data_IF_683565755877
#
_entry.id   IF_683565755877
#
_cell.length_a   1.000
_cell.length_b   1.000
_cell.length_c   1.000
_cell.angle_alpha   90.00
_cell.angle_beta   90.00
_cell.angle_gamma   90.00
#
_symmetry.space_group_name_H-M   'P 1'
#
loop_
_entity.id
_entity.type
_entity.pdbx_description
1 polymer ?
#
# COMPACT_ATOMS: atom_id res chain seq x y z
N UNK A 1 1.60 10.36 28.14
CA UNK A 1 2.81 9.10 28.32
C UNK A 1 3.57 9.22 26.62
N UNK A 2 4.90 8.90 26.60
CA UNK A 2 5.79 9.12 25.45
C UNK A 2 4.67 8.17 24.42
N UNK A 3 4.31 8.42 22.91
CA UNK A 3 4.18 7.87 22.17
C UNK A 3 5.19 7.12 21.34
N UNK A 4 5.60 6.13 22.37
CA UNK A 4 7.10 5.37 21.91
C UNK A 4 6.27 4.43 20.41
N UNK A 5 6.70 4.95 19.45
CA UNK A 5 6.06 3.95 18.15
C UNK A 5 7.46 2.72 18.49
N UNK A 6 6.09 1.33 18.29
CA UNK A 6 6.83 0.48 18.94
C UNK A 6 8.10 -0.18 17.64
N UNK A 7 9.09 -0.49 17.77
CA UNK A 7 10.61 -0.63 17.45
C UNK A 7 10.23 -1.25 16.38
N UNK A 8 9.29 -2.53 16.57
CA UNK A 8 8.89 -3.55 15.84
C UNK A 8 8.21 -2.95 14.18
N UNK A 9 7.65 -1.60 14.29
CA UNK A 9 6.80 -1.41 13.38
C UNK A 9 7.76 -0.66 11.99
N UNK A 10 9.04 0.14 12.82
CA UNK A 10 10.32 0.75 11.86
C UNK A 10 11.09 -0.81 11.04
N UNK A 11 11.20 -2.29 12.28
CA UNK A 11 11.44 -3.46 11.39
C UNK A 11 10.44 -3.51 10.39
N UNK A 12 9.36 -3.45 10.41
CA UNK A 12 8.03 -3.97 9.75
C UNK A 12 8.34 -3.30 8.14
N UNK A 13 8.32 -1.84 8.55
CA UNK A 13 8.37 -0.62 7.23
C UNK A 13 9.63 -1.35 6.56
N UNK A 14 10.65 -1.37 6.92
CA UNK A 14 12.08 -1.96 6.31
C UNK A 14 11.89 -3.18 5.38
N UNK A 15 11.17 -4.04 6.14
CA UNK A 15 10.94 -5.65 4.89
C UNK A 15 10.35 -5.34 4.37
N UNK A 16 9.04 -4.32 4.15
CA UNK A 16 7.81 -3.81 3.42
C UNK A 16 8.58 -3.40 2.26
N UNK A 17 9.80 -2.45 2.33
CA UNK A 17 10.23 -2.02 1.44
C UNK A 17 11.58 -2.87 0.26
N UNK A 18 12.12 -3.51 1.33
CA UNK A 18 12.79 -4.47 1.11
C UNK A 18 12.10 -5.71 -0.35
N UNK A 19 11.00 -6.01 0.50
CA UNK A 19 10.03 -6.97 -0.27
C UNK A 19 9.39 -5.56 -1.62
N UNK A 20 8.75 -4.94 -1.58
CA UNK A 20 8.58 -4.05 -2.88
C UNK A 20 9.49 -3.90 -3.72
N UNK A 21 10.81 -3.53 -3.49
CA UNK A 21 12.02 -3.84 -4.06
C UNK A 21 12.12 -4.95 -5.13
N UNK A 22 12.02 -6.11 -3.92
CA UNK A 22 12.54 -7.42 -4.57
C UNK A 22 10.92 -8.16 -6.05
N UNK A 23 9.91 -7.61 -5.22
CA UNK A 23 9.15 -7.53 -5.94
C UNK A 23 8.95 -6.96 -7.76
N UNK A 24 9.08 -5.76 -7.79
CA UNK A 24 9.28 -5.08 -8.48
C UNK A 24 10.57 -4.91 -9.41
N UNK A 25 11.89 -5.57 -9.15
CA UNK A 25 12.96 -6.09 -9.64
C UNK A 25 13.12 -7.32 -10.59
N UNK A 26 11.92 -8.34 -9.34
CA UNK A 26 11.78 -9.24 -10.16
C UNK A 26 10.49 -9.43 -11.31
N UNK A 27 9.81 -8.36 -11.40
CA UNK A 27 8.53 -8.06 -12.18
C UNK A 27 9.17 -8.08 -13.33
N UNK A 28 10.73 -6.87 -13.16
CA UNK A 28 11.55 -6.23 -14.30
C UNK A 28 12.07 -7.37 -14.87
N UNK A 29 13.18 -8.68 -14.27
CA UNK A 29 13.71 -9.23 -15.03
C UNK A 29 13.39 -10.05 -15.15
N UNK A 30 11.58 -10.97 -14.88
CA UNK A 30 10.85 -11.80 -15.73
C UNK A 30 9.82 -11.35 -16.74
N UNK A 31 9.73 -10.13 -16.91
CA UNK A 31 9.01 -9.30 -17.67
C UNK A 31 10.36 -9.31 -19.57
N UNK A 32 11.30 -8.53 -18.70
CA UNK A 32 12.56 -8.54 -19.63
C UNK A 32 13.03 -9.97 -20.40
N UNK A 33 13.39 -10.97 -19.31
CA UNK A 33 13.50 -12.36 -19.68
C UNK A 33 12.33 -12.86 -20.05
N UNK A 34 11.15 -12.72 -20.06
CA UNK A 34 9.95 -13.08 -21.36
C UNK A 34 10.41 -12.60 -22.38
N UNK A 35 10.56 -11.51 -22.85
CA UNK A 35 10.60 -10.84 -24.02
C UNK A 35 11.88 -11.37 -24.89
N UNK A 36 12.77 -11.66 -24.34
CA UNK A 36 14.13 -12.29 -24.75
C UNK A 36 13.95 -13.31 -25.08
N UNK A 37 13.38 -14.11 -24.31
CA UNK A 37 12.61 -15.68 -24.50
C UNK A 37 11.65 -15.67 -25.89
N UNK A 38 11.19 -14.73 -25.57
CA UNK A 38 10.20 -14.58 -27.02
C UNK A 38 11.07 -14.51 -28.32
N UNK A 39 11.71 -13.66 -28.27
CA UNK A 39 12.62 -13.07 -30.04
C UNK A 39 13.28 -14.30 -29.64
N UNK A 40 14.26 -14.45 -28.76
CA UNK A 40 14.92 -16.14 -29.51
C UNK A 40 14.64 -16.93 -30.25
N UNK A 41 13.05 -17.50 -29.39
CA UNK A 41 12.02 -18.65 -30.30
C UNK A 41 11.77 -18.40 -31.05
N UNK A 42 10.99 -16.96 -31.76
CA UNK A 42 10.79 -16.37 -33.03
C UNK A 42 11.61 -16.86 -33.82
N UNK A 43 12.81 -16.60 -33.65
CA UNK A 43 13.64 -16.64 -34.47
C UNK A 43 14.53 -17.95 -34.83
N UNK A 44 14.68 -18.24 -33.49
CA UNK A 44 14.84 -19.90 -33.88
C UNK A 44 13.68 -20.84 -34.77
N UNK A 45 12.36 -20.54 -34.48
CA UNK A 45 11.29 -20.70 -35.07
C UNK A 45 11.46 -20.60 -36.93
N UNK A 46 11.61 -19.29 -37.24
CA UNK A 46 11.73 -18.77 -38.46
C UNK A 46 13.14 -18.81 -39.53
N UNK A 47 14.61 -19.30 -38.80
CA UNK A 47 15.46 -19.99 -39.07
C UNK A 47 14.71 -21.70 -39.58
N UNK A 48 14.71 -22.25 -38.60
CA UNK A 48 14.01 -23.85 -39.24
C UNK A 48 12.94 -23.99 -39.65
N UNK A 49 12.48 -22.44 -40.03
CA UNK A 49 11.22 -23.14 -41.42
C UNK A 49 11.81 -22.73 -42.78
N UNK A 50 12.94 -21.49 -42.61
CA UNK A 50 13.79 -21.54 -44.15
C UNK A 50 14.25 -22.82 -44.52
N UNK A 51 15.17 -23.65 -43.32
CA UNK A 51 15.89 -25.09 -43.35
C UNK A 51 14.85 -25.94 -44.14
N UNK A 52 13.70 -26.77 -43.80
CA UNK A 52 13.39 -27.51 -43.70
C UNK A 52 11.67 -27.21 -44.51
N UNK A 53 11.60 -26.51 -44.80
CA UNK A 53 10.47 -26.20 -46.24
C UNK A 53 9.14 -27.50 -45.75
N UNK A 54 8.74 -26.84 -44.76
CA UNK A 54 7.52 -27.67 -43.84
C UNK A 54 6.75 -26.71 -42.55
N UNK A 55 5.90 -26.13 -43.57
CA UNK A 55 4.68 -25.23 -42.39
C UNK A 55 4.59 -26.27 -41.37
N UNK A 56 4.78 -27.59 -41.55
CA UNK A 56 4.13 -28.17 -40.44
C UNK A 56 4.77 -28.72 -38.85
N UNK A 57 5.79 -28.49 -39.09
CA UNK A 57 6.98 -28.33 -38.02
C UNK A 57 6.78 -26.49 -36.94
N UNK A 58 6.35 -25.78 -38.11
CA UNK A 58 6.56 -24.30 -37.27
C UNK A 58 5.06 -24.68 -36.60
N UNK A 59 4.11 -25.11 -37.06
CA UNK A 59 2.78 -25.22 -36.13
C UNK A 59 2.91 -26.29 -35.26
N UNK A 60 3.35 -27.43 -35.31
CA UNK A 60 3.89 -28.16 -33.73
C UNK A 60 4.81 -27.08 -32.58
N UNK A 61 5.72 -26.65 -33.71
CA UNK A 61 6.50 -25.56 -32.54
C UNK A 61 6.13 -24.72 -31.86
N UNK A 62 4.86 -23.80 -32.57
CA UNK A 62 4.01 -23.10 -31.74
C UNK A 62 2.58 -23.59 -31.01
N UNK A 63 2.63 -24.81 -31.13
CA UNK A 63 1.76 -25.94 -30.37
C UNK A 63 2.29 -25.84 -28.60
N UNK A 64 3.49 -26.39 -28.78
CA UNK A 64 4.36 -26.67 -27.94
C UNK A 64 4.47 -25.72 -27.19
N UNK A 65 4.61 -24.55 -27.81
CA UNK A 65 4.98 -23.38 -26.94
C UNK A 65 3.74 -22.58 -26.46
N UNK A 66 2.32 -23.00 -26.63
CA UNK A 66 1.03 -22.82 -25.80
C UNK A 66 1.38 -23.12 -24.88
N UNK A 67 1.73 -24.28 -24.35
CA UNK A 67 1.77 -24.95 -22.84
C UNK A 67 2.72 -24.67 -22.04
N UNK A 68 3.82 -24.33 -22.81
CA UNK A 68 5.44 -23.76 -21.96
C UNK A 68 5.23 -22.21 -21.19
N UNK A 69 4.94 -21.57 -22.38
CA UNK A 69 4.82 -19.76 -22.59
C UNK A 69 4.00 -19.56 -21.51
N UNK A 70 2.84 -20.22 -21.34
CA UNK A 70 1.25 -19.83 -19.94
C UNK A 70 1.91 -20.07 -18.80
N UNK A 71 2.60 -20.88 -18.26
CA UNK A 71 3.22 -20.99 -16.76
C UNK A 71 4.14 -19.27 -16.92
N UNK A 72 4.89 -19.42 -17.72
CA UNK A 72 5.77 -18.11 -17.71
C UNK A 72 4.93 -16.83 -17.55
N UNK A 73 3.95 -16.70 -18.48
CA UNK A 73 2.83 -15.70 -18.24
C UNK A 73 2.04 -15.27 -17.25
N UNK A 74 1.31 -17.05 -16.16
CA UNK A 74 1.23 -16.99 -15.29
C UNK A 74 1.88 -16.46 -14.31
N UNK A 75 2.98 -17.03 -14.28
CA UNK A 75 4.22 -16.33 -12.65
C UNK A 75 4.46 -14.81 -13.00
N UNK A 76 4.44 -14.62 -14.40
CA UNK A 76 4.33 -13.04 -14.67
C UNK A 76 3.18 -11.87 -14.12
N UNK A 77 2.49 -12.36 -14.12
CA UNK A 77 0.89 -11.76 -13.83
C UNK A 77 1.02 -11.94 -12.47
N UNK A 78 1.60 -12.96 -11.71
CA UNK A 78 1.47 -13.05 -10.11
C UNK A 78 2.34 -12.08 -9.85
N UNK A 79 3.61 -11.88 -9.84
CA UNK A 79 4.54 -11.03 -9.45
C UNK A 79 3.97 -9.55 -10.15
N UNK A 80 3.09 -9.30 -10.44
CA UNK A 80 2.40 -7.85 -10.90
C UNK A 80 1.24 -7.56 -10.06
N UNK A 81 0.82 -8.86 -9.63
CA UNK A 81 -0.50 -8.47 -8.83
C UNK A 81 -0.07 -9.07 -7.18
N UNK A 82 1.28 -9.33 -7.09
CA UNK A 82 1.91 -9.41 -5.67
C UNK A 82 2.29 -8.02 -5.52
N UNK A 83 2.56 -6.97 -6.23
CA UNK A 83 3.13 -5.77 -6.36
C UNK A 83 2.47 -4.48 -6.65
N UNK A 84 1.25 -4.77 -7.19
CA UNK A 84 0.01 -3.76 -6.91
C UNK A 84 -0.76 -4.24 -5.49
N UNK A 85 -0.80 -4.88 -4.97
CA UNK A 85 -1.98 -5.65 -3.52
C UNK A 85 -0.87 -5.27 -2.32
N UNK A 86 0.74 -5.04 -2.60
CA UNK A 86 1.49 -5.35 -1.72
C UNK A 86 1.38 -3.20 -1.14
N UNK A 87 0.80 -3.21 0.07
CA UNK A 87 1.17 -1.45 0.04
C UNK A 87 2.74 -1.16 0.65
N UNK A 88 2.61 0.49 -0.36
CA UNK A 88 4.02 0.60 0.13
C UNK A 88 4.04 1.32 1.23
N UNK A 89 5.53 1.28 1.82
CA UNK A 89 5.93 2.24 3.22
C UNK A 89 4.87 3.14 3.30
N UNK A 90 4.68 4.26 2.50
CA UNK A 90 3.96 5.65 2.99
C UNK A 90 1.99 5.44 3.30
N UNK A 91 1.55 4.54 2.21
CA UNK A 91 0.30 3.58 2.62
C UNK A 91 0.41 3.27 4.17
N UNK A 92 1.28 2.47 4.47
CA UNK A 92 0.97 1.99 6.10
C UNK A 92 1.64 3.08 7.40
N UNK A 93 2.49 3.89 6.89
CA UNK A 93 2.76 5.23 7.49
C UNK A 93 1.50 5.97 7.78
N UNK A 94 1.13 6.49 6.63
CA UNK A 94 -0.56 7.18 6.64
C UNK A 94 -1.31 6.48 6.82
N UNK A 95 -2.04 5.16 7.33
CA UNK A 95 -2.71 4.40 8.04
C UNK A 95 -2.16 4.66 9.41
N UNK A 96 -1.27 4.24 9.67
CA UNK A 96 -0.82 4.04 11.38
C UNK A 96 -1.06 5.76 11.97
N UNK A 97 -0.62 6.76 10.89
CA UNK A 97 -0.67 8.39 11.59
C UNK A 97 -1.59 8.43 12.06
N UNK A 98 -3.04 8.50 10.75
CA UNK A 98 -4.60 8.48 10.80
C UNK A 98 -4.75 7.89 12.21
N UNK A 99 -4.80 5.96 12.23
CA UNK A 99 -5.19 5.61 13.68
C UNK A 99 -4.83 6.11 15.09
N UNK A 100 -3.54 7.00 15.15
CA UNK A 100 -3.34 7.64 16.03
C UNK A 100 -3.74 9.24 16.19
N UNK A 101 -3.71 9.52 15.13
CA UNK A 101 -4.59 11.24 15.14
C UNK A 101 -5.81 10.76 15.33
N UNK A 102 -6.18 9.76 15.02
CA UNK A 102 -8.26 9.46 15.22
C UNK A 102 -8.49 8.83 16.34
N UNK A 103 -7.63 8.05 16.77
CA UNK A 103 -7.88 7.57 18.36
C UNK A 103 -7.84 8.84 19.78
N UNK A 104 -6.49 9.49 19.80
CA UNK A 104 -5.98 10.20 20.86
C UNK A 104 -6.33 11.74 20.28
N UNK A 105 -6.52 12.17 19.39
CA UNK A 105 -7.32 13.96 19.73
C UNK A 105 -8.98 13.23 19.62
N UNK A 106 -9.81 12.29 19.06
CA UNK A 106 -10.68 12.64 19.23
C UNK A 106 -11.63 11.97 20.86
N UNK A 107 -10.64 12.00 21.54
CA UNK A 107 -10.71 11.86 22.94
C UNK A 107 -10.53 12.74 23.85
N UNK A 108 -9.33 13.57 23.33
CA UNK A 108 -8.46 14.69 23.61
C UNK A 108 -9.55 15.98 23.90
N UNK A 109 -10.08 15.92 22.45
CA UNK A 109 -10.76 16.87 22.29
C UNK A 109 -11.65 16.62 22.86
N UNK A 110 -12.55 15.52 23.13
CA UNK A 110 -13.96 15.47 23.60
C UNK A 110 -14.01 16.06 25.24
N UNK A 111 -12.53 15.74 25.96
CA UNK A 111 -12.53 15.90 27.19
C UNK A 111 -12.35 17.70 27.48
N UNK A 112 -10.86 17.86 26.41
CA UNK A 112 -11.33 19.40 26.70
C UNK A 112 -12.11 20.59 26.45
N UNK A 113 -12.97 19.85 25.61
CA UNK A 113 -14.49 20.64 25.22
C UNK A 113 -15.51 20.46 26.01
N UNK A 114 -15.79 19.16 26.93
CA UNK A 114 -16.42 19.21 28.20
C UNK A 114 -15.84 20.24 29.05
N UNK A 115 -14.36 20.07 29.45
CA UNK A 115 -13.53 21.11 30.53
C UNK A 115 -14.56 22.76 30.31
N UNK A 116 -13.68 22.61 29.01
CA UNK A 116 -13.84 24.22 28.81
C UNK A 116 -15.82 24.52 29.28
N UNK A 117 -17.03 23.81 28.03
CA UNK A 117 -17.79 23.87 28.46
C UNK A 117 -18.35 24.21 30.38
N UNK A 118 -17.56 23.48 30.43
CA UNK A 118 -18.24 23.42 32.22
C UNK A 118 -17.31 24.82 33.14
N UNK A 119 -16.35 25.06 32.65
CA UNK A 119 -15.50 26.53 33.04
C UNK A 119 -16.69 27.59 32.30
N UNK A 120 -17.18 27.57 31.01
CA UNK A 120 -17.79 28.95 30.98
C UNK A 120 -19.35 28.64 31.41
N UNK A 121 -19.91 27.50 31.70
CA UNK A 121 -21.11 27.38 32.59
C UNK A 121 -20.68 28.27 34.01
N UNK A 122 -19.47 27.92 34.72
CA UNK A 122 -19.18 28.31 36.09
C UNK A 122 -19.12 30.07 35.94
N UNK A 123 -18.36 30.35 34.84
CA UNK A 123 -18.13 32.07 34.84
C UNK A 123 -19.51 33.11 34.83
N UNK A 124 -20.33 31.60 33.79
CA UNK A 124 -21.72 32.66 33.79
C UNK A 124 -22.61 32.57 34.95
N UNK A 125 -22.37 31.69 35.69
CA UNK A 125 -23.27 31.27 36.90
C UNK A 125 -22.80 32.50 37.91
N UNK A 126 -21.80 33.12 38.12
CA UNK A 126 -20.62 33.67 38.89
C UNK A 126 -20.57 35.28 38.71
N UNK A 127 -21.14 35.03 37.37
CA UNK A 127 -21.51 36.55 36.40
C UNK A 127 -22.88 36.84 37.24
N UNK A 128 -23.98 35.98 37.09
CA UNK A 128 -25.22 35.86 37.50
C UNK A 128 -25.80 36.32 38.71
N UNK A 129 -25.04 36.11 39.61
CA UNK A 129 -24.86 36.09 41.08
C UNK A 129 -24.26 37.38 41.51
N UNK A 130 -23.36 37.92 41.06
CA UNK A 130 -22.42 39.12 40.80
C UNK A 130 -23.38 40.12 40.87
N UNK A 131 -24.33 40.17 39.60
CA UNK A 131 -25.34 41.01 38.99
C UNK A 131 -26.45 40.94 39.98
N UNK A 132 -27.38 39.98 40.44
CA UNK A 132 -28.34 39.65 41.32
C UNK A 132 -27.88 40.21 42.44
N UNK A 133 -26.66 39.64 43.39
CA UNK A 133 -26.13 40.68 44.86
C UNK A 133 -26.06 42.23 44.55
N UNK A 134 -26.01 42.57 43.70
CA UNK A 134 -25.91 44.29 43.38
C UNK A 134 -27.18 44.75 43.02
N UNK A 135 -27.96 43.86 42.88
CA UNK A 135 -29.85 44.06 42.26
C UNK A 135 -30.36 44.21 43.84
N UNK A 136 -30.09 43.21 45.03
CA UNK A 136 -30.56 43.28 46.45
C UNK A 136 -29.99 44.41 47.28
N UNK A 137 -28.66 45.01 47.11
CA UNK A 137 -28.63 45.63 47.54
C UNK A 137 -29.11 47.43 47.14
N UNK A 138 -29.37 47.35 45.76
CA UNK A 138 -30.30 49.05 45.80
C UNK A 138 -31.45 48.83 46.45
#
# INVERSE_FOLDING_TARGET
MEHIVNPWFIYLLSVVNNFGVLLTTGAVLSGTGYLVYIIIYVIYGLLKAEDCGGNNDFDNFLKNWSGKGKASIYLFLLFIILAVVCPNKNTIIAMYVADKVTYDTAGEALKSGKAFKDELKKDVIDIIESITKQKEKK
#
